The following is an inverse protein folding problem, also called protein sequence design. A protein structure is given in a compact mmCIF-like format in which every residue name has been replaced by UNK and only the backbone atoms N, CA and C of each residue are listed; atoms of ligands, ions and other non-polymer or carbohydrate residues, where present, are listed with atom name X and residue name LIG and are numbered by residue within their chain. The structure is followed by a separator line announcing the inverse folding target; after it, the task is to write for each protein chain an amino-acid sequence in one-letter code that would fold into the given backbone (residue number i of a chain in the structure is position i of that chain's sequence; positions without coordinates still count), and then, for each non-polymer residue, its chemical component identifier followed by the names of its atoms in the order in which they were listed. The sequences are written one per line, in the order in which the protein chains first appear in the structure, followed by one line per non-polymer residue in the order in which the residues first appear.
data_IF_425515107823
#
_entry.id   IF_425515107823
#
_cell.length_a   1.000
_cell.length_b   1.000
_cell.length_c   1.000
_cell.angle_alpha   90.00
_cell.angle_beta   90.00
_cell.angle_gamma   90.00
#
_symmetry.space_group_name_H-M   'P 1'
#
loop_
_entity.id
_entity.type
_entity.pdbx_description
1 polymer ?
#
# COMPACT_ATOMS: atom_id res chain seq x y z
N UNK A 1 -11.97 10.96 -8.32
CA UNK A 1 -11.94 9.79 -6.85
C UNK A 1 -11.93 8.50 -7.74
N UNK A 2 -11.07 8.11 -6.84
CA UNK A 2 -10.41 6.86 -7.79
C UNK A 2 -10.72 5.36 -6.65
N UNK A 3 -11.41 4.34 -6.96
CA UNK A 3 -11.87 3.04 -5.96
C UNK A 3 -10.64 2.07 -6.32
N UNK A 4 -9.98 1.64 -5.33
CA UNK A 4 -8.76 0.34 -5.09
C UNK A 4 -9.75 -0.72 -4.13
N UNK A 5 -9.63 -1.77 -5.24
CA UNK A 5 -10.47 -2.79 -4.78
C UNK A 5 -9.36 -3.28 -3.97
N UNK A 6 -10.00 -4.13 -2.91
CA UNK A 6 -9.25 -4.46 -1.76
C UNK A 6 -8.75 -5.85 -1.68
N UNK A 7 -7.80 -6.26 -0.76
CA UNK A 7 -7.03 -7.85 -1.15
C UNK A 7 -7.33 -8.27 -2.46
N UNK A 8 -6.47 -7.88 -3.41
CA UNK A 8 -6.55 -8.25 -4.95
C UNK A 8 -5.41 -9.29 -4.82
N UNK A 9 -5.03 -10.20 -3.91
CA UNK A 9 -4.01 -11.11 -3.99
C UNK A 9 -3.61 -11.80 -4.93
N UNK A 10 -4.44 -12.26 -6.18
CA UNK A 10 -4.09 -13.26 -7.28
C UNK A 10 -4.45 -12.60 -8.74
N UNK A 11 -4.07 -12.73 -9.28
CA UNK A 11 -4.08 -12.31 -10.56
C UNK A 11 -5.57 -12.60 -11.31
N UNK A 12 -6.06 -13.34 -11.07
CA UNK A 12 -7.56 -13.59 -11.48
C UNK A 12 -8.91 -12.63 -10.91
N UNK A 13 -8.27 -11.91 -9.62
CA UNK A 13 -9.31 -10.82 -9.07
C UNK A 13 -8.90 -9.61 -9.50
N UNK A 14 -8.26 -9.30 -10.59
CA UNK A 14 -7.36 -7.81 -11.18
C UNK A 14 -8.50 -7.40 -11.58
N UNK A 15 -9.27 -6.46 -11.64
CA UNK A 15 -10.24 -5.76 -12.10
C UNK A 15 -9.13 -4.01 -13.04
N UNK A 16 -9.10 -4.34 -14.26
CA UNK A 16 -8.69 -3.46 -15.11
C UNK A 16 -8.97 -1.85 -14.94
N UNK A 17 -10.49 -1.90 -14.36
CA UNK A 17 -10.96 -0.64 -14.01
C UNK A 17 -10.46 0.26 -12.89
N UNK A 18 -9.91 -0.54 -11.95
CA UNK A 18 -10.13 -0.05 -10.51
C UNK A 18 -8.53 0.26 -9.82
N UNK A 19 -8.06 0.93 -8.79
CA UNK A 19 -6.85 0.69 -8.21
C UNK A 19 -6.68 -0.95 -7.64
N UNK A 20 -6.09 -1.37 -6.91
CA UNK A 20 -5.92 -2.58 -6.57
C UNK A 20 -5.12 -2.12 -5.18
N UNK A 21 -5.60 -2.89 -3.95
CA UNK A 21 -4.71 -3.33 -3.20
C UNK A 21 -4.42 -4.87 -2.61
N UNK A 22 -2.80 -4.97 -2.49
CA UNK A 22 -2.34 -6.46 -2.44
C UNK A 22 -1.33 -6.12 -1.06
N UNK A 23 -1.53 -7.27 -0.37
CA UNK A 23 -0.49 -7.73 0.87
C UNK A 23 0.88 -8.23 0.55
N UNK A 24 2.00 -7.71 0.52
CA UNK A 24 3.06 -8.02 0.27
C UNK A 24 3.63 -8.91 1.70
N UNK A 25 4.08 -9.82 1.48
CA UNK A 25 5.17 -11.10 2.32
C UNK A 25 6.61 -11.23 1.92
N UNK A 26 7.62 -11.57 2.97
CA UNK A 26 8.47 -12.57 2.34
C UNK A 26 8.01 -13.85 2.89
N UNK A 27 8.42 -14.66 1.38
CA UNK A 27 8.37 -16.12 2.01
C UNK A 27 9.57 -16.71 0.69
N UNK A 28 10.16 -17.96 1.21
CA UNK A 28 11.33 -18.39 0.69
C UNK A 28 12.38 -17.48 0.13
N UNK A 29 12.62 -16.29 0.47
CA UNK A 29 13.66 -15.37 -0.16
C UNK A 29 12.69 -14.79 -1.55
N UNK A 30 11.59 -14.39 -1.35
CA UNK A 30 10.48 -13.82 -2.52
C UNK A 30 9.93 -13.39 -1.98
N UNK A 31 9.09 -12.13 -2.70
CA UNK A 31 7.73 -11.50 -2.64
C UNK A 31 6.78 -12.30 -2.89
N UNK A 32 6.16 -12.24 -2.12
CA UNK A 32 4.66 -13.06 -2.65
C UNK A 32 3.47 -12.18 -1.96
N UNK A 33 2.60 -12.55 -2.64
CA UNK A 33 0.69 -11.79 -2.59
C UNK A 33 0.56 -12.46 -1.42
N UNK A 34 0.37 -12.35 0.00
CA UNK A 34 -0.79 -13.08 1.37
C UNK A 34 -1.32 -11.85 2.11
N UNK A 35 -2.54 -12.03 2.26
CA UNK A 35 -2.82 -11.37 3.42
C UNK A 35 -2.49 -12.06 4.91
N UNK A 36 -2.62 -13.39 4.68
CA UNK A 36 -2.47 -14.52 5.73
C UNK A 36 -1.02 -14.88 6.04
N UNK A 37 -0.72 -15.77 6.80
CA UNK A 37 0.53 -16.36 6.59
C UNK A 37 1.01 -17.35 5.14
N UNK A 38 2.03 -16.68 4.84
CA UNK A 38 2.03 -17.37 3.28
C UNK A 38 2.77 -18.51 3.41
N UNK A 39 2.60 -19.02 1.93
CA UNK A 39 2.36 -20.89 1.97
C UNK A 39 2.76 -20.66 0.15
N UNK A 40 3.35 -21.67 -0.11
CA UNK A 40 4.17 -22.24 -1.37
C UNK A 40 3.11 -22.34 -2.57
N UNK A 41 1.73 -21.72 -2.70
CA UNK A 41 0.36 -21.22 -3.69
C UNK A 41 0.61 -19.76 -3.61
N UNK A 42 1.11 -19.35 -2.66
CA UNK A 42 1.22 -17.59 -2.93
C UNK A 42 1.23 -17.55 -4.19
N UNK A 43 0.90 -16.28 -4.50
CA UNK A 43 1.66 -15.52 -6.23
C UNK A 43 2.95 -14.75 -6.21
N UNK A 44 3.98 -15.07 -6.66
CA UNK A 44 5.12 -14.10 -6.12
C UNK A 44 4.65 -12.70 -7.06
N UNK A 45 4.90 -11.92 -6.69
CA UNK A 45 5.18 -10.32 -7.10
C UNK A 45 5.47 -9.84 -8.15
N UNK A 46 6.55 -10.63 -8.81
CA UNK A 46 7.24 -10.26 -9.88
C UNK A 46 6.30 -10.61 -10.72
N UNK A 47 5.17 -12.13 -10.94
CA UNK A 47 4.34 -12.52 -11.68
C UNK A 47 3.24 -11.55 -11.98
N UNK A 48 2.46 -11.84 -10.81
CA UNK A 48 1.60 -10.57 -10.44
C UNK A 48 1.69 -9.20 -11.45
N UNK A 49 2.64 -8.72 -11.27
CA UNK A 49 3.19 -6.96 -11.31
C UNK A 49 3.01 -7.04 -12.88
N UNK A 50 2.99 -8.33 -13.50
CA UNK A 50 3.39 -8.22 -14.98
C UNK A 50 2.01 -8.01 -15.41
N UNK A 51 1.01 -8.59 -14.70
CA UNK A 51 -0.36 -7.98 -15.45
C UNK A 51 -1.38 -7.49 -15.43
N UNK A 52 -0.97 -6.25 -14.52
CA UNK A 52 -1.33 -5.14 -13.82
C UNK A 52 -1.16 -4.05 -15.24
N UNK A 53 -2.29 -2.98 -15.22
CA UNK A 53 -1.37 -1.84 -16.40
C UNK A 53 -0.67 -0.78 -15.39
N UNK A 54 0.44 -0.42 -16.00
CA UNK A 54 1.34 0.90 -15.44
C UNK A 54 0.66 1.76 -15.11
N UNK A 55 -0.10 2.38 -15.63
CA UNK A 55 -1.21 3.45 -15.02
C UNK A 55 -2.15 2.91 -14.08
N UNK A 56 -2.64 1.90 -13.56
CA UNK A 56 -3.14 1.22 -12.49
C UNK A 56 -2.80 1.66 -10.91
N UNK A 57 -3.64 1.84 -10.30
CA UNK A 57 -3.12 2.65 -9.22
C UNK A 57 -3.16 1.29 -8.32
N UNK A 58 -1.69 1.46 -7.44
CA UNK A 58 -1.49 0.10 -6.94
C UNK A 58 -1.21 0.45 -5.23
N UNK A 59 -2.69 0.14 -4.21
CA UNK A 59 -1.14 0.55 -3.19
C UNK A 59 -1.04 -1.10 -2.62
N UNK A 60 -0.06 -1.03 -1.78
CA UNK A 60 1.16 -1.80 -1.27
C UNK A 60 1.33 -2.25 0.33
N UNK A 61 -0.05 -3.17 0.72
CA UNK A 61 0.12 -3.27 2.16
C UNK A 61 1.44 -4.18 2.22
N UNK A 62 2.34 -3.39 3.45
CA UNK A 62 3.73 -4.06 3.94
C UNK A 62 3.03 -5.11 5.46
N UNK A 63 3.20 -6.39 4.92
CA UNK A 63 3.39 -7.75 5.84
C UNK A 63 4.68 -8.07 6.55
N UNK A 64 5.56 -7.48 5.92
CA UNK A 64 7.23 -7.72 6.45
C UNK A 64 8.03 -7.10 6.42
N UNK A 65 9.01 -7.37 7.21
CA UNK A 65 10.09 -5.81 7.53
C UNK A 65 11.39 -6.69 6.81
N UNK A 66 12.22 -5.27 6.70
CA UNK A 66 13.55 -6.13 5.56
C UNK A 66 13.24 -6.22 4.30
N UNK A 67 12.24 -5.68 3.52
CA UNK A 67 12.30 -6.24 2.15
C UNK A 67 12.43 -4.86 1.24
N UNK A 68 12.67 -3.87 1.59
CA UNK A 68 12.60 -2.50 1.05
C UNK A 68 13.33 -2.96 -0.44
N UNK A 69 14.39 -2.75 -0.40
CA UNK A 69 15.29 -2.89 -1.29
C UNK A 69 15.16 -4.19 -2.62
N UNK A 70 14.22 -5.00 -1.96
CA UNK A 70 13.74 -6.30 -3.05
C UNK A 70 12.33 -5.55 -3.55
N UNK A 71 11.62 -5.34 -2.82
CA UNK A 71 10.30 -4.38 -3.14
C UNK A 71 10.81 -2.88 -4.15
N UNK A 72 11.71 -2.37 -4.12
CA UNK A 72 11.93 -1.31 -5.05
C UNK A 72 12.77 -1.68 -6.25
N UNK A 73 12.99 -2.56 -6.64
CA UNK A 73 14.05 -3.64 -7.38
C UNK A 73 12.69 -4.15 -8.12
N UNK A 74 12.10 -5.00 -7.73
CA UNK A 74 11.02 -5.03 -8.41
C UNK A 74 10.33 -4.22 -9.40
N UNK A 75 9.16 -2.99 -8.22
CA UNK A 75 9.02 -2.12 -9.13
C UNK A 75 9.50 -1.02 -9.79
N UNK A 76 10.89 -0.93 -10.17
CA UNK A 76 11.42 -0.32 -10.84
C UNK A 76 11.68 -1.07 -12.04
N UNK A 77 11.92 -2.24 -12.20
CA UNK A 77 12.71 -3.60 -13.28
C UNK A 77 10.80 -3.87 -14.06
N UNK A 78 9.86 -3.41 -13.34
CA UNK A 78 9.01 -3.44 -14.13
C UNK A 78 8.00 -2.61 -14.52
N UNK A 79 8.60 -1.21 -13.92
CA UNK A 79 8.74 0.36 -14.38
C UNK A 79 7.01 0.90 -13.92
N UNK A 80 6.69 0.22 -12.44
CA UNK A 80 5.36 1.05 -11.63
C UNK A 80 5.50 2.05 -11.31
N UNK A 81 5.04 2.76 -11.28
CA UNK A 81 5.19 4.03 -10.86
C UNK A 81 3.95 4.81 -10.12
N UNK A 82 2.89 4.53 -10.62
CA UNK A 82 1.53 4.30 -10.04
C UNK A 82 1.48 3.89 -8.57
N UNK A 83 1.92 3.65 -7.43
CA UNK A 83 2.06 3.44 -6.25
C UNK A 83 1.62 3.83 -4.89
N UNK A 84 1.38 4.11 -3.84
CA UNK A 84 1.90 3.55 -2.73
C UNK A 84 2.13 2.58 -1.69
N UNK A 85 3.06 2.41 -0.59
CA UNK A 85 3.31 1.31 0.35
C UNK A 85 2.54 2.01 1.53
N UNK A 86 1.76 1.22 2.22
CA UNK A 86 1.36 1.36 3.60
C UNK A 86 1.74 0.17 4.09
N UNK A 87 1.70 0.60 5.90
CA UNK A 87 1.21 -0.57 7.28
C UNK A 87 2.82 -0.90 7.45
N UNK A 88 3.87 -0.17 7.27
CA UNK A 88 5.11 -0.18 7.17
C UNK A 88 5.82 -0.07 8.91
N UNK A 89 6.34 -1.07 9.63
CA UNK A 89 6.85 -1.01 10.61
C UNK A 89 7.73 0.43 10.70
N UNK A 90 7.82 1.16 11.82
CA UNK A 90 8.16 2.01 12.16
C UNK A 90 9.88 2.51 10.97
N UNK A 91 10.31 1.03 11.69
CA UNK A 91 12.57 1.49 11.31
C UNK A 91 12.29 0.63 9.69
N UNK A 92 11.77 -0.40 9.79
CA UNK A 92 11.24 -0.05 7.89
C UNK A 92 10.80 0.79 6.76
N UNK A 93 10.11 1.71 7.39
CA UNK A 93 9.42 3.19 6.77
C UNK A 93 10.29 4.07 6.73
N UNK A 94 11.44 4.04 7.88
CA UNK A 94 12.94 4.89 7.83
C UNK A 94 13.85 4.74 6.46
N UNK A 95 13.81 3.05 6.86
CA UNK A 95 14.49 2.97 5.76
C UNK A 95 13.71 2.84 4.13
N UNK A 96 12.58 2.68 3.98
CA UNK A 96 11.64 3.12 2.68
C UNK A 96 12.14 4.42 2.20
N UNK A 97 11.58 5.20 3.40
CA UNK A 97 11.46 6.61 2.46
C UNK A 97 13.51 7.18 1.80
N UNK A 98 14.08 6.24 2.87
CA UNK A 98 15.73 6.77 2.52
C UNK A 98 15.85 5.67 0.70
N UNK A 99 15.02 5.00 0.81
CA UNK A 99 14.98 4.76 -0.71
C UNK A 99 14.37 5.17 -2.32
N UNK A 100 13.69 6.18 -1.59
CA UNK A 100 12.40 7.04 -2.32
C UNK A 100 11.58 5.88 -3.20
N UNK A 101 11.24 5.18 -1.61
CA UNK A 101 9.81 4.20 -1.55
C UNK A 101 8.56 5.47 -1.42
N UNK A 102 7.32 5.43 -2.53
CA UNK A 102 6.28 6.47 -2.03
C UNK A 102 5.68 5.78 -1.32
N UNK A 103 5.73 6.04 0.23
CA UNK A 103 4.94 5.79 1.61
C UNK A 103 3.73 6.71 1.57
N UNK A 104 2.50 5.81 2.62
CA UNK A 104 2.07 6.02 3.13
C UNK A 104 2.02 5.91 4.66
N UNK A 105 1.67 6.80 5.89
CA UNK A 105 1.35 6.59 7.45
C UNK A 105 0.44 6.39 7.14
N UNK A 106 -0.18 5.86 8.36
CA UNK A 106 -1.65 5.83 9.10
C UNK A 106 -2.08 6.89 9.90
N UNK A 107 -3.12 6.93 9.81
CA UNK A 107 -4.15 7.61 10.34
C UNK A 107 -5.18 6.73 10.97
N UNK A 108 -5.52 6.69 12.66
CA UNK A 108 -6.80 6.32 12.77
C UNK A 108 -7.09 6.51 14.53
N UNK A 109 -8.00 6.28 14.91
CA UNK A 109 -8.17 6.19 16.53
C UNK A 109 -7.17 6.89 17.48
N UNK A 110 -5.77 5.40 16.98
CA UNK A 110 -5.22 4.95 17.58
C UNK A 110 -3.54 5.43 17.19
N UNK A 111 -3.43 6.21 15.87
CA UNK A 111 -2.22 6.50 15.34
C UNK A 111 -2.41 8.27 14.40
N UNK A 112 -2.43 9.06 15.59
CA UNK A 112 -2.61 10.39 15.27
C UNK A 112 -1.38 11.03 14.47
N UNK A 113 0.26 10.88 14.68
CA UNK A 113 1.16 11.80 14.30
C UNK A 113 1.23 11.52 13.15
N UNK A 114 1.65 12.68 12.37
CA UNK A 114 2.11 12.95 10.79
C UNK A 114 3.46 12.80 10.75
N UNK A 115 3.69 11.70 9.57
CA UNK A 115 5.20 11.08 9.60
C UNK A 115 5.83 11.76 8.48
N UNK A 116 6.89 13.00 8.52
CA UNK A 116 7.52 13.95 7.40
C UNK A 116 7.76 12.58 6.51
N UNK A 117 8.05 13.25 5.04
CA UNK A 117 8.19 12.52 4.23
C UNK A 117 7.49 11.63 3.41
N UNK A 118 6.22 11.45 3.42
CA UNK A 118 5.53 10.89 2.98
C UNK A 118 4.62 11.46 2.33
N UNK A 119 4.32 10.85 1.26
CA UNK A 119 3.42 11.67 -0.02
C UNK A 119 1.91 10.99 0.13
N UNK A 120 1.89 10.61 1.08
CA UNK A 120 0.62 9.64 1.11
C UNK A 120 -0.41 9.42 2.34
N UNK A 121 -1.16 9.24 2.83
CA UNK A 121 -1.75 9.17 4.09
C UNK A 121 -2.85 8.17 3.76
N UNK A 122 -2.74 7.10 5.15
CA UNK A 122 -3.92 5.80 4.55
C UNK A 122 -5.26 6.03 5.96
N UNK A 123 -6.18 6.88 5.93
CA UNK A 123 -7.14 7.01 6.82
C UNK A 123 -7.91 6.18 6.94
N UNK A 124 -7.90 5.48 8.00
CA UNK A 124 -8.43 4.06 8.69
C UNK A 124 -9.35 4.44 9.76
N UNK A 125 -10.63 3.51 10.15
CA UNK A 125 -11.25 3.58 11.51
C UNK A 125 -11.25 1.81 12.12
N UNK A 126 -11.11 1.78 13.15
CA UNK A 126 -11.35 0.35 13.91
C UNK A 126 -12.80 0.13 14.98
N UNK A 127 -13.37 1.84 15.01
CA UNK A 127 -14.10 1.37 15.71
C UNK A 127 -15.05 2.23 15.04
N UNK A 128 -15.43 3.68 15.29
CA UNK A 128 -16.27 4.88 14.96
C UNK A 128 -15.77 5.17 13.52
N UNK A 129 -15.97 6.47 12.60
CA UNK A 129 -15.24 7.07 11.66
C UNK A 129 -15.24 8.95 12.58
N UNK A 130 -13.88 8.44 13.03
CA UNK A 130 -13.46 9.98 13.28
C UNK A 130 -12.78 11.05 12.99
N UNK A 131 -12.86 10.72 11.81
CA UNK A 131 -13.02 12.12 10.99
C UNK A 131 -13.79 12.77 9.86
N UNK A 132 -13.89 14.18 9.20
CA UNK A 132 -15.15 14.38 8.30
C UNK A 132 -14.17 14.99 7.22
N UNK A 133 -14.82 15.61 6.22
CA UNK A 133 -14.69 16.53 5.60
C UNK A 133 -13.84 17.80 5.41
N UNK A 134 -13.43 18.70 6.50
CA UNK A 134 -13.00 19.00 6.64
C UNK A 134 -11.32 18.76 7.19
N UNK A 135 -11.44 18.03 7.87
CA UNK A 135 -10.24 17.14 8.25
C UNK A 135 -9.42 16.54 7.05
N UNK A 136 -10.53 15.69 6.11
CA UNK A 136 -9.51 15.34 5.10
C UNK A 136 -9.08 16.41 4.39
N UNK A 137 -9.73 17.49 3.87
CA UNK A 137 -9.54 18.47 3.33
C UNK A 137 -8.45 19.08 4.04
N UNK A 138 -7.77 19.02 4.86
CA UNK A 138 -6.82 19.70 5.78
C UNK A 138 -5.79 19.09 5.15
N UNK A 139 -5.56 17.66 5.39
CA UNK A 139 -4.31 16.76 4.92
C UNK A 139 -4.15 17.08 3.00
N UNK A 140 -5.46 17.22 2.38
CA UNK A 140 -5.00 17.78 1.18
C UNK A 140 -4.13 18.76 0.46
N UNK A 141 -4.65 20.01 1.18
CA UNK A 141 -4.43 21.04 1.54
C UNK A 141 -2.59 21.28 2.21
N UNK A 142 -2.38 20.68 2.85
CA UNK A 142 -1.18 20.44 3.65
C UNK A 142 -0.06 19.24 2.56
N UNK A 143 -0.56 18.74 0.72
CA UNK A 143 -0.08 18.22 0.38
C UNK A 143 0.25 16.79 -0.24
N UNK A 144 -0.89 16.17 0.60
CA UNK A 144 -0.79 14.68 1.05
C UNK A 144 -1.60 14.48 0.09
N UNK A 145 -1.97 13.26 -0.88
CA UNK A 145 -2.60 12.10 -0.98
C UNK A 145 -3.49 11.35 -0.40
N UNK A 146 -4.70 10.98 -0.56
CA UNK A 146 -5.53 10.45 0.80
C UNK A 146 -6.16 9.25 0.46
N UNK A 147 -5.68 8.16 0.76
CA UNK A 147 -6.74 7.03 0.66
C UNK A 147 -7.56 6.80 2.06
N UNK A 148 -8.72 6.14 1.80
CA UNK A 148 -9.80 5.99 2.98
C UNK A 148 -10.41 4.55 2.76
N UNK A 149 -9.90 4.23 3.87
CA UNK A 149 -10.94 2.76 4.01
C UNK A 149 -12.04 2.94 4.10
N UNK A 150 -13.10 1.95 2.89
CA UNK A 150 -14.35 2.07 3.31
C UNK A 150 -14.48 0.64 4.39
N UNK A 151 -15.72 1.56 4.91
CA UNK A 151 -16.60 0.19 6.00
C UNK A 151 -16.33 -0.82 5.03
N UNK A 152 -16.11 -2.35 5.14
CA UNK A 152 -16.96 -3.43 4.78
C UNK A 152 -18.07 -3.52 5.28
N UNK A 153 -18.98 -3.65 3.98
CA UNK A 153 -19.92 -3.74 4.64
C UNK A 153 -20.27 -5.48 4.64
#
# INVERSE_FOLDING_TARGET
MEIIKHRTNTTKDIDPNLGIEIDIRDYNNELVLSHDHPNKHCEKLENFIQNISKDQLLAINIKSTEIESELKLILNNSKIYNYFTFDWAIPSLAKALTQDIICAFRLSEYEKEIIPNCQWVWVDFFKDIWYDSNFLNSLKKAGLKVAIVSPEL
#
